data_IF_387434687624
#
_entry.id   IF_387434687624
#
_cell.length_a   1.000
_cell.length_b   1.000
_cell.length_c   1.000
_cell.angle_alpha   90.00
_cell.angle_beta   90.00
_cell.angle_gamma   90.00
#
_symmetry.space_group_name_H-M   'P 1'
#
loop_
_entity.id
_entity.type
_entity.pdbx_description
1 polymer ?
#
# COMPACT_ATOMS: atom_id res chain seq x y z
N UNK A 1 6.90 18.17 -3.15
CA UNK A 1 7.91 17.30 -3.47
C UNK A 1 7.88 17.67 -5.10
N UNK A 2 9.65 17.92 -5.02
CA UNK A 2 9.82 18.87 -6.20
C UNK A 2 11.00 18.07 -6.71
N UNK A 3 11.73 17.06 -6.51
CA UNK A 3 12.63 16.65 -6.89
C UNK A 3 12.23 15.54 -8.29
N UNK A 4 12.55 15.94 -9.58
CA UNK A 4 12.18 15.76 -11.31
C UNK A 4 12.30 14.05 -10.69
N UNK A 5 12.64 13.15 -10.39
CA UNK A 5 12.85 11.62 -10.20
C UNK A 5 11.58 11.23 -9.21
N UNK A 6 11.39 11.98 -8.45
CA UNK A 6 9.90 11.50 -7.72
C UNK A 6 8.90 12.18 -8.59
N UNK A 7 9.14 12.97 -9.47
CA UNK A 7 7.32 13.63 -9.66
C UNK A 7 7.37 13.18 -10.73
N UNK A 8 8.10 12.36 -12.05
CA UNK A 8 8.14 11.49 -12.78
C UNK A 8 7.25 10.08 -12.82
N UNK A 9 7.68 9.61 -11.29
CA UNK A 9 6.86 8.45 -10.96
C UNK A 9 5.21 9.40 -10.21
N UNK A 10 5.18 10.10 -9.71
CA UNK A 10 4.04 10.38 -9.28
C UNK A 10 2.76 10.64 -10.46
N UNK A 11 3.33 10.85 -11.58
CA UNK A 11 2.55 11.18 -12.76
C UNK A 11 2.39 9.92 -13.16
N UNK A 12 3.42 8.79 -13.09
CA UNK A 12 2.99 7.76 -13.64
C UNK A 12 1.80 6.92 -12.69
N UNK A 13 1.93 7.13 -11.04
CA UNK A 13 1.38 6.84 -10.28
C UNK A 13 -0.48 7.24 -10.73
N UNK A 14 -0.41 8.29 -11.47
CA UNK A 14 -2.02 8.80 -11.52
C UNK A 14 -2.77 8.23 -12.40
N UNK A 15 -2.32 6.57 -13.23
CA UNK A 15 -2.59 5.67 -13.68
C UNK A 15 -3.96 4.57 -13.05
N UNK A 16 -3.42 4.98 -11.77
CA UNK A 16 -4.30 3.73 -10.97
C UNK A 16 -5.42 4.33 -10.35
N UNK A 17 -6.42 3.77 -10.35
CA UNK A 17 -7.73 4.57 -9.64
C UNK A 17 -8.00 3.55 -8.16
N UNK A 18 -7.03 4.85 -7.19
CA UNK A 18 -7.25 4.54 -5.92
C UNK A 18 -8.18 4.35 -5.16
N UNK A 19 -9.45 5.28 -4.87
CA UNK A 19 -10.78 5.85 -4.98
C UNK A 19 -11.52 4.07 -5.04
N UNK A 20 -11.63 3.71 -6.24
CA UNK A 20 -12.26 2.27 -6.51
C UNK A 20 -11.77 1.33 -5.46
N UNK A 21 -10.68 1.59 -5.66
CA UNK A 21 -9.73 0.12 -4.62
C UNK A 21 -9.76 0.57 -3.41
N UNK A 22 -10.22 1.68 -2.53
CA UNK A 22 -10.05 1.87 -1.16
C UNK A 22 -8.86 2.05 -0.84
N UNK A 23 -8.02 2.75 -1.37
CA UNK A 23 -6.26 3.38 -0.98
C UNK A 23 -6.91 4.60 -1.22
N UNK A 24 -6.17 5.79 -0.14
CA UNK A 24 -6.47 7.02 0.14
C UNK A 24 -5.72 7.81 -1.17
N UNK A 25 -5.92 8.98 -1.31
CA UNK A 25 -4.94 9.79 -2.34
C UNK A 25 -4.05 9.63 -2.19
N UNK A 26 -3.14 10.41 -2.91
CA UNK A 26 -1.87 10.08 -2.99
C UNK A 26 -1.42 11.43 -1.76
N UNK A 27 -0.47 11.41 -0.65
CA UNK A 27 -0.11 12.34 -0.01
C UNK A 27 0.30 13.01 -0.26
N UNK A 28 0.17 14.47 0.00
CA UNK A 28 0.76 15.57 -0.64
C UNK A 28 2.04 16.49 0.32
N UNK A 29 1.74 16.23 1.81
CA UNK A 29 2.72 16.48 2.71
C UNK A 29 3.50 15.03 3.43
N UNK A 30 3.51 14.04 2.87
CA UNK A 30 4.18 13.31 3.55
C UNK A 30 5.82 13.35 3.44
N UNK A 31 6.40 12.67 4.05
CA UNK A 31 7.59 12.05 4.05
C UNK A 31 7.98 11.20 3.03
N UNK A 32 8.61 11.36 1.77
CA UNK A 32 8.62 10.30 0.89
C UNK A 32 10.37 10.38 0.45
N UNK A 33 10.61 8.67 0.52
CA UNK A 33 11.87 7.86 0.09
C UNK A 33 11.71 7.20 -1.31
N UNK A 34 12.71 7.36 -2.13
CA UNK A 34 13.05 7.00 -2.71
C UNK A 34 13.81 5.41 -2.91
N UNK A 35 13.80 4.83 -3.24
CA UNK A 35 14.19 3.31 -3.33
C UNK A 35 14.89 2.91 -4.54
N UNK A 36 15.88 2.74 -5.01
CA UNK A 36 16.02 2.13 -6.84
C UNK A 36 16.89 0.81 -6.63
N UNK A 37 16.13 -0.20 -7.10
CA UNK A 37 16.86 -1.31 -7.44
C UNK A 37 17.44 -1.71 -8.02
N UNK A 38 18.33 -3.04 -8.34
CA UNK A 38 19.34 -3.08 -9.28
C UNK A 38 18.60 -3.94 -10.07
N UNK A 39 19.41 -4.04 -11.31
CA UNK A 39 18.64 -4.97 -12.74
C UNK A 39 18.01 -6.28 -12.44
N UNK A 40 16.82 -6.78 -13.30
CA UNK A 40 16.44 -7.44 -12.77
C UNK A 40 15.90 -7.78 -12.01
N UNK A 41 15.09 -6.49 -10.74
CA UNK A 41 14.58 -7.30 -9.66
C UNK A 41 12.88 -7.02 -10.16
N UNK A 42 12.03 -7.57 -9.33
CA UNK A 42 10.60 -7.31 -9.50
C UNK A 42 10.11 -6.23 -10.03
N UNK A 43 11.10 -5.03 -9.60
CA UNK A 43 10.58 -3.58 -9.86
C UNK A 43 11.95 -2.51 -9.78
N UNK A 44 11.99 -1.76 -9.98
CA UNK A 44 13.39 -0.56 -10.77
C UNK A 44 13.17 0.15 -9.88
N UNK A 45 12.03 0.82 -9.40
CA UNK A 45 11.99 2.04 -8.08
C UNK A 45 10.81 1.76 -7.21
N UNK A 46 10.77 2.05 -6.35
CA UNK A 46 9.87 2.16 -5.34
C UNK A 46 9.73 3.37 -4.08
N UNK A 47 8.42 4.07 -4.87
CA UNK A 47 8.08 5.41 -3.90
C UNK A 47 8.17 4.91 -1.94
N UNK A 48 8.59 5.00 -1.47
CA UNK A 48 7.96 5.23 0.26
C UNK A 48 7.29 6.00 0.73
N UNK A 49 6.15 6.26 1.10
CA UNK A 49 5.34 7.34 1.92
C UNK A 49 5.48 7.03 3.32
N UNK A 50 5.76 7.83 4.12
CA UNK A 50 5.66 8.17 5.55
C UNK A 50 5.06 8.79 6.27
N UNK A 51 3.34 8.92 6.83
CA UNK A 51 2.94 10.13 7.13
C UNK A 51 2.14 9.41 8.00
N UNK A 52 0.66 9.51 7.98
CA UNK A 52 -0.40 8.41 8.78
C UNK A 52 -0.63 7.39 7.96
N UNK A 53 -0.49 6.53 6.90
CA UNK A 53 -0.44 5.04 6.69
C UNK A 53 1.20 4.95 6.13
N UNK A 54 1.41 3.97 6.33
CA UNK A 54 3.05 3.52 5.38
C UNK A 54 2.22 2.92 4.20
N UNK A 55 2.92 3.51 3.30
CA UNK A 55 2.48 3.21 1.75
C UNK A 55 3.73 3.18 1.16
N UNK A 56 3.76 1.97 0.06
CA UNK A 56 4.87 1.46 -0.96
C UNK A 56 3.85 1.30 -2.37
N UNK A 57 4.72 2.61 -3.78
CA UNK A 57 4.45 2.11 -4.59
C UNK A 57 5.50 1.84 -5.42
N UNK A 58 5.39 0.84 -6.50
CA UNK A 58 6.61 -0.04 -7.45
C UNK A 58 6.57 0.70 -8.90
N UNK A 59 7.22 0.68 -9.30
CA UNK A 59 7.51 1.23 -10.52
C UNK A 59 8.19 -0.34 -11.70
N UNK A 60 8.11 0.24 -12.88
CA UNK A 60 8.78 -0.36 -14.34
C UNK A 60 9.12 0.73 -14.87
N UNK A 61 10.45 0.40 -15.11
CA UNK A 61 11.14 1.11 -16.57
C UNK A 61 10.01 1.02 -17.50
N UNK A 62 9.87 2.17 -18.83
CA UNK A 62 9.78 1.58 -19.70
C UNK A 62 10.48 2.54 -20.82
N UNK A 63 10.45 2.00 -22.38
CA UNK A 63 10.96 2.78 -22.91
C UNK A 63 10.96 4.15 -22.79
N UNK A 64 9.28 4.29 -22.75
CA UNK A 64 8.72 5.55 -22.52
C UNK A 64 8.49 6.54 -21.37
N UNK A 65 9.11 5.70 -20.57
CA UNK A 65 8.97 6.94 -19.02
C UNK A 65 8.92 5.61 -18.07
N UNK A 66 7.93 5.76 -17.12
CA UNK A 66 7.29 4.67 -15.66
C UNK A 66 6.02 4.01 -15.97
N UNK A 67 6.10 2.82 -15.49
CA UNK A 67 5.03 2.27 -15.71
C UNK A 67 4.80 1.94 -14.07
N UNK A 68 2.88 2.61 -12.83
CA UNK A 68 2.93 2.02 -11.94
C UNK A 68 2.81 0.06 -12.31
N UNK A 69 2.95 -0.49 -11.15
CA UNK A 69 2.78 -1.82 -10.81
C UNK A 69 2.62 -2.64 -9.65
N UNK A 70 2.23 -2.05 -8.83
CA UNK A 70 1.95 -2.37 -7.33
C UNK A 70 2.10 -1.22 -6.94
N UNK A 71 0.93 -1.39 -5.80
CA UNK A 71 0.84 -0.29 -4.27
C UNK A 71 0.05 -1.23 -3.49
N UNK A 72 0.80 -0.73 -2.25
CA UNK A 72 0.44 -1.52 -0.59
C UNK A 72 0.60 0.00 0.14
N UNK A 73 -1.11 0.01 0.80
CA UNK A 73 -1.05 0.92 1.94
C UNK A 73 -1.24 0.08 3.31
N UNK A 74 -0.99 0.11 4.40
CA UNK A 74 -0.95 -0.10 5.53
C UNK A 74 -1.41 0.76 6.44
N UNK A 75 -2.83 0.46 7.22
CA UNK A 75 -3.69 1.36 7.29
C UNK A 75 -3.12 1.15 9.51
N UNK A 76 -2.87 1.84 10.21
CA UNK A 76 -2.45 1.43 11.57
C UNK A 76 -3.56 1.64 12.31
N UNK A 77 -4.19 0.50 13.42
CA UNK A 77 -5.19 0.97 14.09
C UNK A 77 -4.99 1.06 15.28
N UNK A 78 -5.65 1.50 16.25
CA UNK A 78 -5.58 2.05 17.81
C UNK A 78 -5.20 0.93 18.95
N UNK A 79 -5.57 -0.18 18.59
CA UNK A 79 -5.36 -1.40 19.32
C UNK A 79 -3.73 -2.33 19.42
N UNK A 80 -3.78 -3.18 19.95
CA UNK A 80 -2.12 -3.62 20.25
C UNK A 80 -2.87 -5.34 20.62
N UNK A 81 -1.81 -6.02 19.69
CA UNK A 81 -1.90 -7.33 20.02
C UNK A 81 -0.57 -7.91 20.05
N UNK A 82 -0.66 -9.05 20.92
CA UNK A 82 0.20 -9.73 21.89
C UNK A 82 0.69 -11.14 20.83
N UNK A 83 1.91 -11.34 20.19
CA UNK A 83 2.29 -12.32 19.52
C UNK A 83 3.60 -12.96 20.16
N UNK A 84 3.68 -14.27 20.02
CA UNK A 84 5.23 -14.82 20.66
C UNK A 84 6.45 -13.94 20.13
N UNK A 85 6.34 -12.93 18.85
CA UNK A 85 7.36 -12.67 18.15
C UNK A 85 7.26 -10.80 19.18
N UNK A 86 6.14 -10.28 20.17
CA UNK A 86 6.38 -9.31 20.39
C UNK A 86 4.43 -8.28 20.25
N UNK A 87 5.00 -7.46 20.87
CA UNK A 87 3.34 -7.00 20.65
C UNK A 87 3.32 -5.59 19.77
N UNK A 88 2.44 -5.78 18.62
CA UNK A 88 2.24 -4.80 17.32
C UNK A 88 0.64 -4.41 17.29
N UNK A 89 1.11 -3.39 16.68
CA UNK A 89 -0.32 -2.45 16.41
C UNK A 89 -0.87 -3.36 15.54
N UNK A 90 -2.42 -3.30 15.84
CA UNK A 90 -3.27 -3.17 14.61
C UNK A 90 -3.19 -2.72 13.34
N UNK A 91 -3.20 -3.88 12.28
CA UNK A 91 -3.33 -3.12 10.84
C UNK A 91 -3.57 -3.72 9.65
N UNK A 92 -4.59 -3.11 8.69
CA UNK A 92 -5.17 -3.40 7.36
C UNK A 92 -3.64 -2.81 6.41
N UNK A 93 -3.76 -4.06 5.52
CA UNK A 93 -3.28 -3.82 4.46
C UNK A 93 -4.06 -3.91 3.30
N UNK A 94 -4.04 -3.20 3.06
CA UNK A 94 -4.56 -3.11 1.08
C UNK A 94 -3.03 -3.27 0.02
N UNK A 95 -2.97 -4.01 -0.67
CA UNK A 95 -2.31 -4.46 -1.77
C UNK A 95 -2.74 -4.52 -3.27
N UNK A 96 -2.41 -4.14 -3.94
CA UNK A 96 -3.14 -4.31 -5.75
C UNK A 96 -1.59 -4.73 -6.61
N UNK A 97 -1.44 -5.50 -7.70
CA UNK A 97 -0.19 -5.34 -8.42
C UNK A 97 -0.67 -5.83 -9.94
N UNK A 98 -0.11 -5.43 -10.78
CA UNK A 98 -0.40 -5.97 -11.86
C UNK A 98 0.49 -6.47 -12.47
N UNK A 99 1.63 -6.83 -11.72
CA UNK A 99 2.97 -7.33 -11.84
C UNK A 99 3.48 -8.28 -10.91
N UNK A 100 4.23 -9.18 -10.69
CA UNK A 100 4.56 -9.72 -8.93
C UNK A 100 5.53 -8.84 -8.34
N UNK A 101 5.05 -8.55 -7.09
CA UNK A 101 5.80 -7.49 -6.57
C UNK A 101 6.42 -8.16 -5.29
N UNK A 102 4.96 -8.68 -4.53
CA UNK A 102 4.67 -9.13 -3.38
C UNK A 102 4.10 -10.27 -3.39
N UNK A 103 3.79 -11.20 -4.56
CA UNK A 103 3.76 -12.36 -4.51
C UNK A 103 2.12 -12.54 -4.25
N UNK A 104 0.68 -11.21 -4.47
CA UNK A 104 -0.55 -11.31 -4.29
C UNK A 104 -0.92 -11.70 -5.49
N UNK A 105 -2.58 -12.30 -5.64
CA UNK A 105 -3.50 -12.13 -6.92
C UNK A 105 -3.13 -10.81 -7.33
N UNK A 106 -3.05 -10.83 -8.78
CA UNK A 106 -2.35 -10.18 -9.77
C UNK A 106 -3.68 -9.26 -10.31
N UNK A 107 -3.98 -8.25 -10.63
CA UNK A 107 -5.01 -7.25 -11.20
C UNK A 107 -6.18 -7.73 -10.31
N UNK A 108 -6.01 -7.38 -9.02
CA UNK A 108 -7.35 -7.44 -7.50
C UNK A 108 -6.17 -7.26 -6.85
N UNK A 109 -7.98 -6.67 -6.07
CA UNK A 109 -7.23 -6.09 -4.80
C UNK A 109 -7.53 -6.82 -3.47
N UNK A 110 -6.40 -6.92 -2.64
CA UNK A 110 -5.81 -8.16 -1.90
C UNK A 110 -6.00 -7.27 -0.18
N UNK A 111 -6.80 -7.90 0.25
CA UNK A 111 -6.83 -7.50 1.72
C UNK A 111 -6.72 -8.30 2.80
N UNK A 112 -5.22 -7.57 3.59
CA UNK A 112 -5.27 -8.27 5.09
C UNK A 112 -5.60 -7.55 6.28
N UNK A 113 -5.84 -8.36 7.67
CA UNK A 113 -6.05 -7.59 8.76
C UNK A 113 -4.96 -8.46 9.45
N UNK A 114 -4.52 -7.95 10.35
CA UNK A 114 -3.77 -8.03 11.25
C UNK A 114 -3.74 -7.56 13.32
N UNK A 115 -4.77 -8.49 13.98
CA UNK A 115 -4.98 -8.13 15.22
C UNK A 115 -5.86 -9.31 15.51
N UNK A 116 -6.86 -8.50 16.34
CA UNK A 116 -7.92 -9.32 17.47
C UNK A 116 -9.34 -8.49 17.47
N UNK A 117 -9.66 -7.93 16.85
CA UNK A 117 -11.05 -7.33 15.76
C UNK A 117 -11.76 -8.78 15.18
N UNK A 118 -13.04 -8.86 16.52
CA UNK A 118 -13.43 -10.16 16.16
C UNK A 118 -14.18 -10.32 14.69
N UNK A 119 -14.52 -8.82 14.57
CA UNK A 119 -14.92 -8.76 13.22
C UNK A 119 -14.27 -9.19 11.70
N UNK A 120 -12.84 -8.96 11.91
CA UNK A 120 -11.73 -9.32 10.99
C UNK A 120 -10.96 -10.26 11.02
N UNK A 121 -10.47 -10.58 12.13
CA UNK A 121 -9.50 -11.78 12.82
C UNK A 121 -9.24 -12.95 12.11
N UNK A 122 -11.02 -13.18 11.75
CA UNK A 122 -11.32 -14.92 11.14
C UNK A 122 -11.75 -14.71 9.79
N UNK A 123 -11.68 -14.07 9.40
CA UNK A 123 -11.60 -13.58 7.48
C UNK A 123 -10.39 -13.87 6.98
N UNK A 124 -10.74 -14.94 6.13
CA UNK A 124 -9.56 -15.65 5.16
C UNK A 124 -9.53 -14.41 4.29
N UNK A 125 -10.12 -13.62 3.59
CA UNK A 125 -10.37 -13.00 2.37
C UNK A 125 -11.31 -11.57 2.88
N UNK A 126 -10.62 -10.58 3.29
CA UNK A 126 -11.80 -9.51 4.01
C UNK A 126 -12.16 -8.91 2.62
N UNK A 127 -13.08 -7.97 2.49
CA UNK A 127 -13.45 -7.59 1.36
C UNK A 127 -13.76 -5.85 2.13
N UNK A 128 -13.77 -4.49 0.58
CA UNK A 128 -13.76 -3.37 1.48
C UNK A 128 -15.01 -3.29 2.35
N UNK A 129 -15.63 -3.68 2.35
CA UNK A 129 -17.43 -3.85 2.80
C UNK A 129 -16.91 -3.98 4.34
N UNK A 130 -16.28 -5.37 4.87
CA UNK A 130 -15.41 -5.62 5.89
C UNK A 130 -14.63 -4.63 6.83
N UNK A 131 -14.08 -4.02 5.83
CA UNK A 131 -13.04 -2.86 6.57
C UNK A 131 -13.32 -1.38 6.05
N UNK A 132 -14.40 -1.19 5.76
CA UNK A 132 -14.91 0.74 5.94
C UNK A 132 -15.47 0.85 7.14
N UNK A 133 -16.29 0.01 7.77
CA UNK A 133 -16.31 0.33 9.01
C UNK A 133 -15.39 1.01 9.94
N UNK A 134 -14.51 -0.13 9.84
CA UNK A 134 -13.12 -0.14 10.81
C UNK A 134 -12.13 0.70 10.39
N UNK A 135 -11.76 0.57 9.31
CA UNK A 135 -11.06 2.31 8.82
C UNK A 135 -11.64 3.77 9.24
N UNK A 136 -12.94 3.54 9.29
CA UNK A 136 -13.96 5.00 9.53
C UNK A 136 -13.68 4.94 11.10
N UNK A 137 -14.16 3.78 11.70
CA UNK A 137 -13.90 3.99 13.55
C UNK A 137 -12.40 4.81 13.96
N UNK A 138 -10.93 4.12 13.09
CA UNK A 138 -9.90 4.32 13.32
C UNK A 138 -9.65 5.89 12.93
N UNK A 139 -10.39 6.65 12.09
CA UNK A 139 -10.63 7.71 11.03
C UNK A 139 -10.06 8.13 10.28
N UNK A 140 -9.86 7.06 9.35
CA UNK A 140 -9.31 7.16 8.28
C UNK A 140 -10.23 7.36 7.01
#
# INVERSE_FOLDING_TARGET
MNDPRVTELLAAAQQFDRERHGFTPLPTHAAVRLEIRRPGGAYDRMLHFHGRTSRTIAFRKTPNGWRWIHEQEIFQGPNKYTTVDGTFNESICLTYETERVAHHRLNQLNISYSGEDKRLAWLKEPTLDDIRPVLREWGY
#
